data_IF_562150168093
#
_entry.id   IF_562150168093
#
_cell.length_a   1.000
_cell.length_b   1.000
_cell.length_c   1.000
_cell.angle_alpha   90.00
_cell.angle_beta   90.00
_cell.angle_gamma   90.00
#
_symmetry.space_group_name_H-M   'P 1'
#
loop_
_entity.id
_entity.type
_entity.pdbx_description
1 polymer ?
#
# COMPACT_ATOMS: atom_id res chain seq x y z
N UNK A 1 -7.82 -40.77 12.15
CA UNK A 1 -8.07 -39.93 10.64
C UNK A 1 -6.85 -39.52 10.49
N UNK A 2 -5.91 -39.35 9.26
CA UNK A 2 -4.92 -39.28 9.18
C UNK A 2 -5.27 -37.39 8.90
N UNK A 3 -3.66 -37.29 8.65
CA UNK A 3 -3.67 -35.24 8.92
C UNK A 3 -4.39 -34.94 7.34
N UNK A 4 -3.58 -35.56 6.25
CA UNK A 4 -4.51 -35.73 4.85
C UNK A 4 -5.84 -35.79 4.69
N UNK A 5 -6.89 -36.77 5.29
CA UNK A 5 -8.09 -36.40 5.15
C UNK A 5 -9.09 -35.59 5.72
N UNK A 6 -8.15 -34.91 6.49
CA UNK A 6 -9.22 -33.78 7.13
C UNK A 6 -8.54 -33.09 6.20
N UNK A 7 -7.74 -32.74 5.80
CA UNK A 7 -7.12 -31.41 4.44
C UNK A 7 -7.71 -32.04 3.59
N UNK A 8 -7.90 -32.65 2.89
CA UNK A 8 -9.33 -32.93 1.77
C UNK A 8 -10.15 -32.44 2.19
N UNK A 9 -10.50 -32.98 2.92
CA UNK A 9 -12.43 -32.57 3.41
C UNK A 9 -12.35 -31.41 3.64
N UNK A 10 -11.38 -30.29 4.60
CA UNK A 10 -11.14 -28.99 4.45
C UNK A 10 -11.61 -27.97 2.98
N UNK A 11 -10.76 -28.68 2.62
CA UNK A 11 -10.39 -28.28 1.17
C UNK A 11 -11.72 -28.04 -0.15
N UNK A 12 -12.51 -29.72 0.48
CA UNK A 12 -13.67 -29.57 -0.61
C UNK A 12 -14.99 -28.63 -0.13
N UNK A 13 -15.11 -28.51 0.91
CA UNK A 13 -15.86 -27.29 1.41
C UNK A 13 -15.36 -25.93 1.69
N UNK A 14 -14.38 -25.80 1.40
CA UNK A 14 -13.56 -24.46 1.08
C UNK A 14 -13.50 -23.76 -0.12
N UNK A 15 -14.01 -21.95 0.24
CA UNK A 15 -14.20 -21.34 -1.15
C UNK A 15 -12.40 -20.36 -1.24
N UNK A 16 -12.15 -20.50 0.03
CA UNK A 16 -10.61 -19.78 -0.12
C UNK A 16 -9.57 -20.51 0.48
N UNK A 17 -8.31 -20.74 -0.10
CA UNK A 17 -7.39 -21.37 0.35
C UNK A 17 -6.24 -20.34 0.54
N UNK A 18 -5.60 -20.47 2.21
CA UNK A 18 -5.06 -18.56 2.36
C UNK A 18 -3.43 -20.14 2.67
N UNK A 19 -2.72 -19.87 1.69
CA UNK A 19 -1.15 -20.33 1.70
C UNK A 19 0.01 -19.43 2.48
N UNK A 20 0.40 -19.69 3.83
CA UNK A 20 0.81 -19.13 4.21
C UNK A 20 2.69 -18.88 4.12
N UNK A 21 3.41 -18.21 2.78
CA UNK A 21 4.31 -19.17 2.20
C UNK A 21 5.50 -18.17 2.81
N UNK A 22 6.45 -19.40 3.09
CA UNK A 22 7.79 -18.77 3.97
C UNK A 22 8.87 -20.05 3.48
N UNK A 23 10.21 -19.68 3.42
CA UNK A 23 11.51 -20.63 2.68
C UNK A 23 10.81 -21.95 3.33
N UNK A 24 10.37 -22.31 4.43
CA UNK A 24 10.18 -23.39 5.20
C UNK A 24 8.89 -24.24 4.19
N UNK A 25 7.80 -23.58 3.70
CA UNK A 25 7.05 -24.01 3.06
C UNK A 25 7.07 -23.93 1.65
N UNK A 26 7.82 -23.32 1.14
CA UNK A 26 8.54 -23.96 -0.06
C UNK A 26 9.80 -24.86 -0.19
N UNK A 27 10.41 -25.14 0.81
CA UNK A 27 11.13 -26.40 1.03
C UNK A 27 10.30 -27.74 1.40
N UNK A 28 9.51 -27.73 1.55
CA UNK A 28 8.25 -28.28 2.43
C UNK A 28 8.05 -30.06 1.56
N UNK A 29 8.19 -29.54 -0.22
CA UNK A 29 7.72 -30.24 -1.37
C UNK A 29 6.54 -30.38 -1.78
N UNK A 30 5.85 -28.95 -0.91
CA UNK A 30 4.41 -28.41 -1.84
C UNK A 30 3.87 -28.77 -2.85
N UNK A 31 4.79 -28.55 -4.20
CA UNK A 31 4.83 -29.20 -5.23
C UNK A 31 4.08 -30.56 -5.90
N UNK A 32 4.63 -31.03 -4.78
CA UNK A 32 4.22 -32.87 -4.61
C UNK A 32 3.20 -32.92 -3.74
N UNK A 33 2.34 -32.21 -2.94
CA UNK A 33 1.19 -32.05 -1.78
C UNK A 33 -0.26 -32.72 -2.93
N UNK A 34 -0.71 -33.36 -2.32
CA UNK A 34 -1.97 -34.39 -3.38
C UNK A 34 -2.85 -32.97 -3.22
N UNK A 35 -3.18 -32.70 -1.53
CA UNK A 35 -3.91 -31.22 -1.41
C UNK A 35 -3.82 -30.19 -2.21
N UNK A 36 -2.75 -29.63 -2.69
CA UNK A 36 -2.40 -28.51 -3.34
C UNK A 36 -2.66 -28.68 -4.92
N UNK A 37 -2.36 -29.72 -5.46
CA UNK A 37 -2.50 -30.07 -6.44
C UNK A 37 -4.07 -29.93 -7.30
N UNK A 38 -4.69 -30.73 -5.70
CA UNK A 38 -6.66 -30.49 -5.67
C UNK A 38 -6.75 -29.27 -5.74
N UNK A 39 -6.32 -28.02 -4.89
CA UNK A 39 -6.52 -27.11 -4.77
C UNK A 39 -6.13 -25.66 -6.15
N UNK A 40 -5.54 -26.43 -6.92
CA UNK A 40 -4.94 -25.63 -7.97
C UNK A 40 -6.22 -25.78 -9.06
N UNK A 41 -6.74 -27.30 -8.59
CA UNK A 41 -7.72 -27.53 -10.01
C UNK A 41 -8.81 -27.15 -9.97
N UNK A 42 -9.26 -26.81 -8.31
CA UNK A 42 -10.30 -26.25 -8.09
C UNK A 42 -10.07 -24.52 -7.87
N UNK A 43 -9.12 -24.02 -8.31
CA UNK A 43 -8.70 -22.86 -8.50
C UNK A 43 -9.47 -22.43 -9.87
N UNK A 44 -8.31 -23.11 -10.73
CA UNK A 44 -8.82 -22.98 -12.55
C UNK A 44 -10.37 -23.21 -12.91
N UNK A 45 -10.86 -24.15 -12.24
CA UNK A 45 -12.81 -24.48 -12.18
C UNK A 45 -13.30 -23.49 -11.51
N UNK A 46 -12.69 -22.33 -10.72
CA UNK A 46 -13.32 -21.07 -10.80
C UNK A 46 -13.73 -21.64 -9.10
N UNK A 47 -14.05 -23.10 -8.39
CA UNK A 47 -14.50 -22.88 -7.13
C UNK A 47 -13.80 -22.41 -5.75
N UNK A 48 -12.55 -22.50 -5.53
CA UNK A 48 -11.68 -22.23 -5.01
C UNK A 48 -10.60 -21.00 -5.10
N UNK A 49 -10.49 -19.91 -4.36
CA UNK A 49 -9.68 -18.78 -4.74
C UNK A 49 -8.48 -18.84 -3.76
N UNK A 50 -7.45 -19.25 -4.60
CA UNK A 50 -5.99 -19.48 -4.05
C UNK A 50 -5.45 -17.59 -3.26
N UNK A 51 -5.10 -17.78 -1.88
CA UNK A 51 -4.36 -16.16 -1.53
C UNK A 51 -2.96 -16.34 -0.92
N UNK A 52 -2.28 -16.61 -1.56
CA UNK A 52 -0.82 -16.29 -1.01
C UNK A 52 -0.61 -15.65 0.04
N UNK A 53 -0.23 -15.67 1.10
CA UNK A 53 0.18 -14.77 2.24
C UNK A 53 1.75 -14.25 2.19
N UNK A 54 2.44 -13.61 1.81
CA UNK A 54 4.44 -13.97 2.03
C UNK A 54 4.63 -13.82 3.17
N UNK A 55 4.65 -14.57 4.10
CA UNK A 55 5.64 -14.08 5.74
C UNK A 55 7.08 -14.16 5.56
N UNK A 56 7.57 -14.16 4.90
CA UNK A 56 9.00 -14.28 4.44
C UNK A 56 9.74 -14.37 3.11
N UNK A 57 11.17 -13.21 3.11
CA UNK A 57 11.53 -13.51 2.00
C UNK A 57 11.59 -15.29 1.09
N UNK A 58 11.26 -15.12 -0.32
CA UNK A 58 11.60 -16.40 -0.33
C UNK A 58 11.15 -16.87 -1.95
N UNK A 59 11.77 -17.54 -2.88
CA UNK A 59 11.33 -17.55 -4.06
C UNK A 59 9.98 -18.10 -4.57
N UNK A 60 9.15 -17.70 -4.41
CA UNK A 60 7.77 -17.78 -4.20
C UNK A 60 7.22 -17.44 -6.08
N UNK A 61 8.17 -16.59 -6.94
CA UNK A 61 8.01 -15.96 -7.98
C UNK A 61 8.13 -17.39 -9.19
N UNK A 62 9.13 -18.12 -8.59
CA UNK A 62 9.53 -19.17 -9.17
C UNK A 62 8.68 -20.56 -9.05
N UNK A 63 7.70 -20.66 -7.95
CA UNK A 63 6.34 -21.33 -7.76
C UNK A 63 5.63 -21.25 -8.45
N UNK A 64 4.42 -22.09 -8.34
CA UNK A 64 3.06 -21.72 -8.49
C UNK A 64 2.55 -20.95 -7.94
N UNK A 65 2.59 -20.09 -6.95
CA UNK A 65 1.94 -18.95 -6.64
C UNK A 65 2.18 -17.89 -7.25
N UNK A 66 3.30 -17.45 -8.28
CA UNK A 66 3.14 -16.24 -9.37
C UNK A 66 2.04 -16.21 -10.14
N UNK A 67 1.29 -17.08 -10.54
CA UNK A 67 -0.30 -16.93 -10.86
C UNK A 67 -1.24 -15.93 -10.34
N UNK A 68 -1.23 -15.99 -9.02
CA UNK A 68 -2.22 -15.52 -7.53
C UNK A 68 -1.76 -13.97 -7.30
N UNK A 69 -2.54 -13.77 -7.01
CA UNK A 69 -2.44 -12.06 -6.54
C UNK A 69 -2.19 -12.25 -4.92
N UNK A 70 -0.36 -12.22 -4.40
CA UNK A 70 0.25 -12.74 -3.09
C UNK A 70 -0.59 -10.94 -2.11
N UNK A 71 -0.36 -11.39 -1.14
CA UNK A 71 -0.99 -10.55 -0.06
C UNK A 71 0.52 -11.08 1.04
N UNK A 72 1.09 -9.64 2.15
CA UNK A 72 0.67 -7.93 1.58
C UNK A 72 0.91 -7.78 0.17
N UNK A 73 0.45 -6.32 -0.20
CA UNK A 73 0.37 -5.99 -1.54
C UNK A 73 1.50 -6.14 -2.14
N UNK A 74 1.49 -6.13 -3.23
CA UNK A 74 2.97 -6.69 -3.79
C UNK A 74 3.76 -7.78 -3.73
N UNK A 75 2.96 -8.52 -2.69
CA UNK A 75 4.11 -9.59 -2.27
C UNK A 75 5.18 -9.51 -1.67
N UNK A 76 5.01 -8.14 -0.32
CA UNK A 76 6.10 -7.80 -0.05
C UNK A 76 5.77 -8.84 1.49
N UNK A 77 6.94 -9.52 2.04
CA UNK A 77 7.33 -10.11 2.87
C UNK A 77 6.90 -9.51 4.26
N UNK A 78 5.53 -9.96 5.21
CA UNK A 78 5.38 -9.52 6.58
C UNK A 78 6.71 -9.01 7.38
N UNK A 79 7.55 -10.20 7.16
CA UNK A 79 9.03 -9.52 8.27
C UNK A 79 9.82 -8.49 7.58
N UNK A 80 9.51 -8.17 6.14
CA UNK A 80 10.08 -7.06 5.95
C UNK A 80 9.60 -5.81 6.25
N UNK A 81 8.42 -5.46 6.89
CA UNK A 81 7.64 -4.58 7.28
C UNK A 81 8.03 -4.05 8.87
N UNK A 82 8.56 -2.68 8.41
CA UNK A 82 9.31 -2.10 9.93
C UNK A 82 8.22 -2.43 11.22
N UNK A 83 6.53 -2.49 10.63
CA UNK A 83 5.70 -2.72 11.60
C UNK A 83 4.40 -3.86 11.16
N UNK A 84 4.91 -4.98 11.67
CA UNK A 84 4.22 -6.33 11.23
C UNK A 84 2.56 -6.28 10.89
N UNK A 85 2.18 -5.30 12.54
CA UNK A 85 0.76 -4.99 12.14
C UNK A 85 -0.25 -4.69 10.94
N UNK A 86 0.96 -3.42 10.35
CA UNK A 86 0.31 -2.71 9.04
C UNK A 86 0.58 -3.67 7.92
N UNK A 87 1.44 -5.02 7.86
CA UNK A 87 1.42 -6.21 6.72
C UNK A 87 0.32 -6.89 7.16
N UNK A 88 -0.44 -7.11 8.52
CA UNK A 88 -1.73 -7.96 8.87
C UNK A 88 -2.59 -7.41 8.28
N UNK A 89 -2.65 -6.02 8.87
CA UNK A 89 -4.00 -4.89 7.94
C UNK A 89 -4.25 -5.19 7.03
N UNK A 90 -3.02 -5.06 5.83
CA UNK A 90 -3.08 -5.10 4.76
C UNK A 90 -3.56 -6.76 4.34
N UNK A 91 -3.03 -7.73 4.87
CA UNK A 91 -3.39 -8.94 4.55
C UNK A 91 -5.26 -8.94 5.19
N UNK A 92 -5.19 -8.74 6.00
CA UNK A 92 -7.18 -8.71 6.20
C UNK A 92 -7.64 -8.36 5.66
N UNK A 93 -7.67 -7.02 5.41
CA UNK A 93 -8.01 -6.01 4.06
C UNK A 93 -8.31 -6.73 2.59
N UNK A 94 -7.11 -7.41 2.01
CA UNK A 94 -6.82 -7.96 1.04
C UNK A 94 -7.88 -9.53 1.43
N UNK A 95 -8.13 -10.45 1.98
CA UNK A 95 -8.65 -11.07 2.12
C UNK A 95 -9.96 -10.92 2.45
N UNK A 96 -10.65 -10.02 2.85
CA UNK A 96 -12.00 -9.35 2.95
C UNK A 96 -12.57 -8.87 1.50
N UNK A 97 -11.84 -8.61 0.63
CA UNK A 97 -11.65 -8.07 -0.64
C UNK A 97 -12.77 -9.88 -1.45
N UNK A 98 -11.34 -10.52 -1.53
CA UNK A 98 -11.65 -12.00 -2.13
C UNK A 98 -12.63 -12.49 -1.21
N UNK A 99 -12.85 -12.58 -0.58
CA UNK A 99 -13.78 -13.21 -0.17
C UNK A 99 -15.44 -12.26 0.21
N UNK A 100 -15.42 -11.16 -0.29
CA UNK A 100 -16.99 -10.39 -0.41
C UNK A 100 -16.68 -10.63 -1.81
N UNK A 101 -15.96 -10.64 -2.91
CA UNK A 101 -16.37 -10.69 -4.16
C UNK A 101 -16.44 -12.55 -4.69
N UNK A 102 -16.05 -13.30 -3.79
CA UNK A 102 -16.61 -14.80 -3.59
C UNK A 102 -17.47 -14.69 -3.61
N UNK A 103 -18.45 -13.83 -2.33
CA UNK A 103 -19.85 -14.28 -2.27
C UNK A 103 -20.74 -13.79 -3.32
N UNK A 104 -20.46 -12.58 -3.91
CA UNK A 104 -21.04 -12.08 -4.96
C UNK A 104 -20.85 -12.54 -6.08
N UNK A 105 -20.04 -13.69 -6.29
CA UNK A 105 -20.26 -14.60 -7.58
C UNK A 105 -20.94 -16.05 -7.20
N UNK A 106 -21.26 -15.95 -6.06
CA UNK A 106 -22.64 -17.07 -5.71
C UNK A 106 -24.02 -16.76 -5.60
N UNK A 107 -23.97 -15.50 -5.55
CA UNK A 107 -25.37 -14.61 -5.74
C UNK A 107 -25.66 -14.29 -6.62
N UNK A 108 -24.95 -14.06 -7.64
CA UNK A 108 -25.59 -13.70 -9.02
C UNK A 108 -25.73 -15.22 -9.24
N UNK A 109 -26.86 -15.66 -9.73
CA UNK A 109 -28.00 -16.87 -9.94
C UNK A 109 -27.29 -17.64 -10.66
N UNK A 110 -27.70 -19.24 -11.11
CA UNK A 110 -27.27 -20.63 -12.01
C UNK A 110 -27.77 -20.30 -13.03
N UNK A 111 -27.21 -20.50 -13.92
CA UNK A 111 -27.87 -21.12 -15.43
C UNK A 111 -27.16 -20.59 -16.46
N UNK A 112 -25.97 -21.53 -17.31
CA UNK A 112 -25.87 -21.70 -18.79
C UNK A 112 -24.02 -21.98 -18.92
N UNK A 113 -24.56 -23.31 -19.30
CA UNK A 113 -23.32 -23.50 -20.04
C UNK A 113 -22.25 -22.22 -21.30
N UNK A 114 -21.10 -22.38 -21.23
CA UNK A 114 -20.01 -21.62 -21.87
C UNK A 114 -18.96 -21.72 -22.02
N UNK A 115 -18.40 -23.19 -22.80
CA UNK A 115 -17.29 -23.24 -22.62
C UNK A 115 -16.90 -21.46 -23.63
N UNK A 116 -15.82 -20.54 -22.78
CA UNK A 116 -15.02 -19.51 -23.75
C UNK A 116 -13.09 -19.67 -23.04
N UNK A 117 -12.69 -20.75 -24.39
CA UNK A 117 -11.47 -20.73 -24.17
C UNK A 117 -10.48 -19.72 -23.58
N UNK A 118 -9.36 -20.24 -22.95
CA UNK A 118 -8.31 -19.49 -21.99
C UNK A 118 -7.55 -18.37 -23.24
N UNK A 119 -8.23 -17.80 -23.89
CA UNK A 119 -7.24 -16.75 -24.43
C UNK A 119 -6.90 -15.81 -23.91
N UNK A 120 -5.37 -15.55 -23.92
CA UNK A 120 -4.56 -14.27 -22.75
C UNK A 120 -5.27 -13.52 -22.70
N UNK A 121 -5.80 -12.81 -21.51
CA UNK A 121 -6.29 -11.55 -21.54
C UNK A 121 -5.43 -10.41 -21.25
N UNK A 122 -5.23 -9.61 -22.68
CA UNK A 122 -5.04 -8.72 -22.92
C UNK A 122 -4.77 -7.72 -22.10
N UNK A 123 -3.46 -6.83 -21.38
CA UNK A 123 -3.61 -6.37 -20.07
C UNK A 123 -4.02 -4.78 -21.27
N UNK A 124 -5.02 -4.59 -20.50
CA UNK A 124 -5.57 -3.78 -21.66
C UNK A 124 -4.66 -2.04 -20.81
N UNK A 125 -3.96 -1.38 -21.67
CA UNK A 125 -3.31 -0.08 -21.30
C UNK A 125 -4.83 0.97 -20.68
N UNK A 126 -4.63 1.41 -19.36
CA UNK A 126 -6.00 2.36 -18.81
C UNK A 126 -5.24 3.61 -19.27
N UNK A 127 -6.57 4.65 -19.85
CA UNK A 127 -6.41 6.12 -19.52
C UNK A 127 -6.78 6.49 -18.39
N UNK A 128 -6.19 6.99 -17.56
CA UNK A 128 -6.61 7.48 -16.28
C UNK A 128 -7.10 8.75 -16.69
N UNK A 129 -8.17 9.09 -15.97
CA UNK A 129 -9.16 10.39 -16.60
C UNK A 129 -8.70 11.05 -15.00
N UNK A 130 -8.87 12.84 -15.61
CA UNK A 130 -8.81 13.66 -14.07
C UNK A 130 -9.51 13.59 -12.76
N UNK A 131 -10.40 12.80 -13.05
CA UNK A 131 -10.97 12.63 -12.11
C UNK A 131 -10.60 11.37 -11.26
N UNK A 132 -10.06 10.11 -11.62
CA UNK A 132 -9.71 9.07 -11.16
C UNK A 132 -7.75 9.89 -10.36
N UNK A 133 -7.31 10.73 -11.20
CA UNK A 133 -6.04 11.53 -10.52
C UNK A 133 -6.20 12.50 -9.32
N UNK A 134 -7.29 12.81 -9.42
CA UNK A 134 -7.88 14.05 -8.45
C UNK A 134 -8.62 12.86 -6.94
N UNK A 135 -8.78 11.65 -7.19
CA UNK A 135 -9.77 10.67 -6.12
C UNK A 135 -7.95 10.13 -5.90
N UNK A 136 -7.08 9.94 -6.59
CA UNK A 136 -5.93 9.53 -5.91
C UNK A 136 -5.12 10.28 -4.85
N UNK A 137 -4.94 11.77 -6.09
CA UNK A 137 -4.36 12.96 -4.88
C UNK A 137 -4.97 12.86 -3.26
N UNK A 138 -6.24 12.65 -3.67
CA UNK A 138 -7.31 13.22 -2.19
C UNK A 138 -6.56 11.49 -1.68
N UNK A 139 -6.79 10.31 -1.64
CA UNK A 139 -6.48 9.53 -0.83
C UNK A 139 -4.99 9.62 -0.51
N UNK A 140 -4.22 9.93 -1.07
CA UNK A 140 -2.68 10.17 -1.12
C UNK A 140 -2.73 11.19 0.49
N UNK A 141 -3.34 12.36 0.07
CA UNK A 141 -2.95 13.01 0.83
C UNK A 141 -3.71 13.13 2.15
N UNK A 142 -4.20 12.39 2.55
CA UNK A 142 -4.86 11.68 3.84
C UNK A 142 -3.93 10.92 4.37
N UNK A 143 -3.47 9.86 3.60
CA UNK A 143 -2.38 9.29 3.67
C UNK A 143 -1.26 9.85 4.90
N UNK A 144 -0.57 10.94 3.84
CA UNK A 144 -0.06 12.14 4.36
C UNK A 144 -0.51 12.79 5.66
N UNK A 145 -1.36 13.21 5.41
CA UNK A 145 -2.10 13.69 6.39
C UNK A 145 -2.07 12.68 7.79
N UNK A 146 -2.24 11.99 7.72
CA UNK A 146 -2.16 10.51 8.74
C UNK A 146 -1.00 9.89 9.41
N UNK A 147 -0.32 10.22 8.81
CA UNK A 147 1.34 10.31 8.78
C UNK A 147 2.15 10.98 9.57
N UNK A 148 1.66 12.30 9.31
CA UNK A 148 2.26 13.75 9.59
C UNK A 148 1.42 13.47 11.69
N UNK A 149 0.75 13.37 11.82
CA UNK A 149 -0.34 13.25 12.67
C UNK A 149 0.70 12.34 13.65
N UNK A 150 0.64 10.98 13.22
CA UNK A 150 0.69 10.16 14.22
C UNK A 150 2.39 10.15 14.41
N UNK A 151 3.13 10.81 13.63
CA UNK A 151 4.86 10.85 13.95
C UNK A 151 4.98 12.31 14.69
N UNK A 152 4.11 13.00 14.71
CA UNK A 152 4.10 14.74 15.61
C UNK A 152 3.69 13.85 17.46
N UNK A 153 2.72 12.52 16.80
CA UNK A 153 2.67 11.97 18.53
C UNK A 153 3.36 11.49 19.00
N UNK A 154 3.95 10.54 18.01
CA UNK A 154 5.46 9.47 18.41
C UNK A 154 6.64 10.74 18.80
N UNK A 155 6.66 11.40 18.10
CA UNK A 155 8.22 12.40 18.48
C UNK A 155 7.99 12.95 19.89
N UNK A 156 6.96 13.47 20.19
CA UNK A 156 6.76 14.34 21.03
C UNK A 156 6.80 13.07 22.21
N UNK A 157 7.05 12.06 22.72
CA UNK A 157 7.15 10.85 23.38
C UNK A 157 9.21 11.09 23.60
N UNK A 158 9.60 11.46 23.05
CA UNK A 158 11.69 11.69 22.79
C UNK A 158 11.34 13.03 23.78
N UNK A 159 12.24 12.05 24.94
CA UNK A 159 12.89 13.35 25.63
C UNK A 159 13.43 14.89 24.68
N UNK A 160 13.36 15.97 25.15
CA UNK A 160 13.84 17.09 24.48
C UNK A 160 12.99 17.51 23.24
N UNK A 161 12.56 16.38 22.27
CA UNK A 161 11.51 16.75 21.16
C UNK A 161 9.91 17.21 21.51
N UNK A 162 10.02 18.13 20.83
CA UNK A 162 8.03 18.77 20.88
C UNK A 162 7.93 18.63 19.29
N UNK A 163 6.43 17.88 18.80
CA UNK A 163 6.08 18.21 17.64
C UNK A 163 4.38 18.84 17.72
N UNK A 164 3.69 19.02 17.20
CA UNK A 164 2.42 19.41 16.82
C UNK A 164 2.01 19.24 15.58
N UNK A 165 0.57 18.86 15.44
CA UNK A 165 -0.02 18.47 14.25
C UNK A 165 -1.39 19.53 14.67
N UNK A 166 -1.79 20.61 13.42
CA UNK A 166 -2.42 21.47 13.08
C UNK A 166 -3.41 20.84 12.18
N UNK A 167 -4.87 20.77 12.59
CA UNK A 167 -5.36 20.14 11.05
C UNK A 167 -5.78 22.30 10.85
N UNK A 168 -5.90 21.92 9.26
CA UNK A 168 -6.33 23.26 8.83
C UNK A 168 -8.05 23.47 8.52
N UNK A 169 -7.65 22.54 7.77
CA UNK A 169 -8.76 22.41 6.70
C UNK A 169 -8.99 20.99 5.96
N UNK A 170 -9.85 20.08 5.56
CA UNK A 170 -9.94 19.10 4.37
C UNK A 170 -8.81 18.99 3.39
N UNK A 171 -7.96 20.13 3.08
CA UNK A 171 -7.11 20.12 2.13
C UNK A 171 -5.51 20.90 2.45
N UNK A 172 -5.66 21.01 4.17
CA UNK A 172 -4.34 21.63 4.50
C UNK A 172 -4.49 21.08 5.72
N UNK A 173 -2.93 21.11 6.36
CA UNK A 173 -2.43 20.74 7.39
C UNK A 173 -1.45 21.53 7.96
N UNK A 174 -0.77 21.86 8.95
CA UNK A 174 0.89 22.32 8.91
C UNK A 174 1.15 21.43 10.39
N UNK A 175 2.51 21.39 10.40
CA UNK A 175 3.41 21.10 11.89
C UNK A 175 4.20 22.28 11.70
N UNK A 176 4.28 21.62 13.49
CA UNK A 176 5.85 22.06 14.00
C UNK A 176 6.51 21.22 14.57
N UNK A 177 7.88 21.35 14.86
CA UNK A 177 8.66 20.25 15.57
C UNK A 177 10.11 21.06 16.23
N UNK A 178 10.23 21.08 17.24
CA UNK A 178 11.19 21.35 18.22
C UNK A 178 12.12 20.69 18.61
N UNK A 179 13.08 20.32 18.81
CA UNK A 179 14.58 20.10 19.11
C UNK A 179 15.25 20.71 20.01
N UNK A 180 15.29 20.40 21.24
CA UNK A 180 15.63 21.01 22.18
C UNK A 180 17.46 20.86 22.72
N UNK A 181 17.58 18.83 21.95
CA UNK A 181 18.80 18.87 22.42
C UNK A 181 20.02 19.04 21.66
N UNK A 182 19.53 20.04 20.83
CA UNK A 182 20.32 21.07 20.08
C UNK A 182 20.92 22.35 20.49
N UNK A 183 21.93 22.60 20.41
CA UNK A 183 22.96 23.51 21.27
C UNK A 183 22.17 24.69 20.76
N UNK A 184 21.39 25.84 21.12
CA UNK A 184 20.71 26.65 20.84
C UNK A 184 19.16 26.56 20.71
N UNK A 185 18.71 25.54 20.45
CA UNK A 185 16.97 24.93 19.75
C UNK A 185 16.77 24.85 18.49
N UNK A 186 16.49 23.68 17.76
CA UNK A 186 16.11 24.20 16.66
C UNK A 186 14.80 24.04 16.32
N UNK A 187 14.12 24.76 15.42
CA UNK A 187 12.30 24.45 14.89
C UNK A 187 12.15 24.56 13.52
N UNK A 188 11.34 24.11 13.25
CA UNK A 188 11.56 24.16 11.75
C UNK A 188 9.39 23.65 11.68
N UNK A 189 9.31 24.05 10.68
CA UNK A 189 7.77 24.04 9.98
C UNK A 189 7.47 23.64 8.81
N UNK A 190 6.56 23.17 8.36
CA UNK A 190 5.74 22.42 7.43
C UNK A 190 4.05 22.98 6.76
N UNK A 191 3.75 23.48 6.39
CA UNK A 191 2.27 23.65 6.01
C UNK A 191 2.28 22.38 4.61
N UNK A 192 1.23 21.84 4.60
CA UNK A 192 0.86 20.79 3.14
C UNK A 192 0.02 20.91 2.98
N UNK A 193 -0.27 21.36 1.57
CA UNK A 193 -1.71 21.57 0.77
C UNK A 193 -2.17 20.54 -0.01
N UNK A 194 -3.15 19.96 -0.37
CA UNK A 194 -3.80 19.57 -1.36
C UNK A 194 -4.48 20.66 -2.06
N UNK A 195 -3.94 20.24 -4.02
CA UNK A 195 -4.36 21.52 -4.56
C UNK A 195 -5.88 21.13 -5.21
N UNK A 196 -6.37 20.36 -4.61
CA UNK A 196 -7.46 19.89 -5.63
C UNK A 196 -7.65 20.06 -7.37
N UNK A 197 -6.70 19.48 -7.58
CA UNK A 197 -5.92 20.06 -9.13
C UNK A 197 -6.63 22.13 -9.59
N UNK A 198 -6.45 22.79 -8.59
CA UNK A 198 -6.60 23.89 -8.80
C UNK A 198 -5.69 25.04 -9.01
N UNK A 199 -4.67 24.36 -8.33
CA UNK A 199 -3.29 25.25 -8.44
C UNK A 199 -1.79 24.79 -9.33
N UNK A 200 -0.92 25.55 -9.32
CA UNK A 200 -0.13 25.41 -10.88
C UNK A 200 1.34 24.46 -9.76
N UNK A 201 0.85 24.29 -8.35
CA UNK A 201 2.50 23.99 -7.75
C UNK A 201 1.92 22.50 -7.56
N UNK A 202 1.62 21.88 -8.38
CA UNK A 202 1.34 20.19 -8.26
C UNK A 202 -0.03 19.77 -7.75
N UNK A 203 -0.35 18.28 -7.32
CA UNK A 203 -1.39 17.91 -6.72
C UNK A 203 -1.34 17.98 -5.68
N UNK A 204 -0.63 17.96 -4.87
CA UNK A 204 -0.02 18.27 -3.66
C UNK A 204 1.06 19.26 -3.71
N UNK A 205 1.19 20.18 -2.56
CA UNK A 205 2.34 20.87 -2.47
C UNK A 205 2.61 21.52 -0.64
N UNK A 206 3.80 21.54 -0.83
CA UNK A 206 4.29 22.16 0.15
C UNK A 206 5.30 23.36 0.78
N UNK A 207 5.00 23.71 1.74
CA UNK A 207 5.90 24.85 2.28
C UNK A 207 6.61 24.86 3.96
N UNK A 208 7.96 25.41 3.78
CA UNK A 208 8.56 25.49 5.18
C UNK A 208 7.75 25.82 5.91
N UNK A 209 6.55 26.77 6.06
CA UNK A 209 6.52 27.78 7.19
C UNK A 209 5.45 27.31 7.51
N UNK A 210 4.69 28.06 8.50
CA UNK A 210 3.19 27.30 9.43
C UNK A 210 2.55 28.55 9.04
N UNK A 211 1.14 27.75 8.85
CA UNK A 211 0.16 28.62 8.21
C UNK A 211 -0.03 29.07 6.39
N UNK A 212 1.11 28.84 5.77
CA UNK A 212 1.57 29.41 4.22
C UNK A 212 0.31 29.38 3.89
N UNK A 213 0.03 30.13 2.61
CA UNK A 213 -0.75 30.62 1.78
C UNK A 213 -0.56 30.20 0.46
N UNK A 214 -1.07 29.75 -0.41
CA UNK A 214 -1.37 29.33 -1.78
C UNK A 214 -0.40 29.94 -2.58
N UNK A 215 0.21 30.63 -2.48
CA UNK A 215 0.80 31.66 -3.12
C UNK A 215 2.67 31.43 -3.25
N UNK A 216 2.85 30.53 -2.72
CA UNK A 216 4.47 29.80 -2.42
C UNK A 216 4.41 28.40 -1.98
N UNK A 217 5.16 28.00 -3.18
CA UNK A 217 5.68 26.48 -2.50
C UNK A 217 7.35 25.99 -2.61
N UNK A 218 7.60 25.40 -1.45
CA UNK A 218 8.90 24.99 -1.66
C UNK A 218 9.28 23.18 -2.31
N UNK A 219 7.93 22.63 -2.47
CA UNK A 219 8.24 21.31 -3.55
C UNK A 219 6.92 20.91 -3.81
N UNK A 220 6.02 20.25 -4.66
CA UNK A 220 5.39 19.75 -5.29
C UNK A 220 5.32 18.08 -5.25
N UNK A 221 4.04 17.31 -4.60
CA UNK A 221 3.99 16.10 -4.66
C UNK A 221 2.67 16.15 -6.20
N UNK A 222 3.40 15.56 -7.12
CA UNK A 222 2.43 15.14 -8.55
C UNK A 222 1.94 13.39 -8.50
N UNK A 223 0.62 13.40 -9.02
CA UNK A 223 -0.08 12.40 -9.44
C UNK A 223 0.40 12.17 -11.10
N UNK A 224 1.31 10.73 -11.16
CA UNK A 224 1.63 9.93 -12.15
C UNK A 224 1.30 9.11 -12.65
N UNK A 225 0.66 8.88 -14.08
CA UNK A 225 0.61 7.37 -14.34
C UNK A 225 1.68 6.44 -15.45
N UNK A 226 1.69 5.34 -15.35
CA UNK A 226 2.08 4.86 -16.50
C UNK A 226 1.16 4.11 -17.24
N UNK A 227 1.70 3.28 -18.22
CA UNK A 227 0.86 2.39 -19.30
C UNK A 227 -0.40 1.17 -17.86
N UNK A 228 -0.13 1.26 -16.78
CA UNK A 228 -1.17 0.69 -15.71
C UNK A 228 -1.51 0.66 -14.36
N UNK A 229 -0.37 1.90 -13.81
CA UNK A 229 -1.22 2.59 -12.77
C UNK A 229 -0.43 3.70 -12.09
N UNK A 230 -1.52 4.30 -11.14
CA UNK A 230 -1.42 5.96 -10.64
C UNK A 230 -0.16 5.57 -9.56
N UNK A 231 0.80 6.61 -9.58
CA UNK A 231 1.71 6.73 -8.38
C UNK A 231 2.17 8.14 -8.14
N UNK A 232 2.76 8.51 -7.04
CA UNK A 232 3.31 9.91 -6.63
C UNK A 232 4.43 9.96 -7.03
N UNK A 233 5.02 11.60 -7.53
CA UNK A 233 6.47 11.60 -7.49
C UNK A 233 6.51 13.10 -7.03
N UNK A 234 8.05 12.87 -6.54
CA UNK A 234 8.09 14.42 -5.64
C UNK A 234 9.17 14.84 -7.00
N UNK A 235 9.17 16.39 -7.23
CA UNK A 235 9.98 16.98 -7.72
C UNK A 235 11.01 17.53 -7.09
N UNK A 236 11.98 16.94 -6.82
CA UNK A 236 13.24 17.40 -6.53
C UNK A 236 14.00 18.03 -7.63
N UNK A 237 14.18 19.18 -7.11
CA UNK A 237 15.15 19.99 -8.39
C UNK A 237 16.37 19.18 -8.75
N UNK A 238 17.27 18.40 -8.09
CA UNK A 238 18.40 18.06 -8.38
C UNK A 238 19.02 16.34 -8.68
N UNK A 239 18.04 15.72 -9.07
CA UNK A 239 18.68 14.42 -9.39
C UNK A 239 17.54 13.36 -10.54
N UNK A 240 17.95 13.45 -11.38
CA UNK A 240 17.37 12.64 -12.90
C UNK A 240 17.14 11.28 -12.75
N UNK A 241 16.58 10.94 -11.83
CA UNK A 241 14.86 9.52 -11.64
C UNK A 241 14.07 10.18 -11.17
N UNK A 242 12.71 10.47 -11.80
CA UNK A 242 11.34 10.42 -11.56
C UNK A 242 11.00 8.94 -10.56
N UNK A 243 11.08 9.17 -9.00
CA UNK A 243 11.16 8.05 -8.25
C UNK A 243 9.42 7.65 -8.28
N UNK A 244 8.97 6.20 -8.61
CA UNK A 244 7.57 6.01 -7.97
C UNK A 244 7.61 5.82 -6.53
N UNK A 245 6.33 7.11 -6.09
CA UNK A 245 6.04 6.78 -5.13
C UNK A 245 4.97 5.85 -4.43
N UNK A 246 4.83 5.63 -3.63
CA UNK A 246 2.79 5.33 -2.66
C UNK A 246 3.05 6.76 -1.96
N UNK A 247 1.60 6.76 -1.40
CA UNK A 247 1.24 7.65 -0.09
C UNK A 247 2.10 7.52 1.14
N UNK A 248 2.68 6.36 1.61
CA UNK A 248 3.27 6.34 2.86
C UNK A 248 4.43 6.74 2.19
N UNK A 249 5.22 5.98 1.14
CA UNK A 249 6.54 6.59 1.00
C UNK A 249 6.63 7.91 1.01
N UNK A 250 6.11 8.43 -0.03
CA UNK A 250 5.99 9.96 0.19
C UNK A 250 5.95 10.53 1.02
N UNK A 251 4.62 10.10 2.36
CA UNK A 251 4.68 10.96 3.73
C UNK A 251 6.10 10.61 4.11
N UNK A 252 6.43 9.49 4.12
CA UNK A 252 7.82 9.13 4.62
C UNK A 252 9.07 10.22 4.43
N UNK A 253 9.17 10.75 3.18
CA UNK A 253 10.44 11.09 2.40
C UNK A 253 9.68 12.23 3.11
N UNK A 254 8.93 13.09 2.82
CA UNK A 254 8.27 14.06 3.13
C UNK A 254 8.88 14.66 4.32
N UNK A 255 8.51 13.32 5.59
CA UNK A 255 8.77 13.95 7.01
C UNK A 255 10.03 14.01 7.32
N UNK A 256 11.03 12.97 6.47
CA UNK A 256 12.13 12.89 7.15
C UNK A 256 12.97 14.28 6.35
N UNK A 257 12.68 14.93 5.31
CA UNK A 257 13.29 16.13 4.51
C UNK A 257 12.82 17.25 5.70
N UNK A 258 11.62 17.20 6.57
CA UNK A 258 11.28 18.17 7.27
C UNK A 258 11.93 18.09 8.80
N UNK A 259 12.33 16.72 9.47
CA UNK A 259 12.32 16.77 10.70
C UNK A 259 14.10 16.89 10.95
N UNK A 260 15.03 16.68 9.50
CA UNK A 260 15.80 17.58 9.24
C UNK A 260 16.28 18.78 9.51
N UNK A 261 15.30 19.42 8.78
CA UNK A 261 15.39 21.16 9.57
C UNK A 261 15.43 21.05 11.38
N UNK A 262 14.62 20.87 11.63
CA UNK A 262 14.79 20.81 12.93
C UNK A 262 16.20 20.15 13.61
N UNK A 263 16.86 19.57 12.93
CA UNK A 263 18.41 18.58 13.13
C UNK A 263 18.09 17.17 13.69
N UNK A 264 17.52 16.76 13.45
CA UNK A 264 16.69 15.61 13.58
C UNK A 264 17.12 14.34 12.26
N UNK A 265 18.03 13.33 12.72
CA UNK A 265 18.77 12.66 11.64
C UNK A 265 17.87 11.44 11.52
#
# INVERSE_FOLDING_TARGET
MSVNAFISSALASSRVFIALVSPDYIASRYCYEKEFEEALKLAEAGSLNIVPVILEPCDWLSSPFSQFLALPKDGKPISEFTNSNVAYLDVVTGLRRVITAAAERSSARPGGDAAVTAGRRPRIKQEFDSIQKSDFADKAFEVIRFYFKNSCEELSRIEDLKAKFEHMNDGAFTCTVVNRGVKGGQEAHITVRNSKGKNSFGDISYVYQPYAGDNSSNGAIRVSSDDYNLFLSMGYHHIGRESKLDAQQTAEALWLDFVRQAGIE
#
